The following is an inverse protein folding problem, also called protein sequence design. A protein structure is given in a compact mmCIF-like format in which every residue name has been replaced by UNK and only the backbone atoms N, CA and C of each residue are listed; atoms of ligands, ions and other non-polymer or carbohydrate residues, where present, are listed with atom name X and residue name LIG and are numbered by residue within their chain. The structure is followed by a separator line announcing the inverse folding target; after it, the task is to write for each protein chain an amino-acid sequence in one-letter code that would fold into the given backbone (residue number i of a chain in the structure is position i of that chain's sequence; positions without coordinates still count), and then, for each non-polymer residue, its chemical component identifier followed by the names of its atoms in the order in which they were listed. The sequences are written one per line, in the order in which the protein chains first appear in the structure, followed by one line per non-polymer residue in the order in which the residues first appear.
data_IF_676903466157
#
_entry.id   IF_676903466157
#
_cell.length_a   1.000
_cell.length_b   1.000
_cell.length_c   1.000
_cell.angle_alpha   90.00
_cell.angle_beta   90.00
_cell.angle_gamma   90.00
#
_symmetry.space_group_name_H-M   'P 1'
#
loop_
_entity.id
_entity.type
_entity.pdbx_description
1 polymer ?
#
# COMPACT_ATOMS: atom_id res chain seq x y z
N UNK A 1 9.13 20.66 -38.42
CA UNK A 1 10.16 19.65 -37.25
C UNK A 1 10.29 20.36 -36.15
N UNK A 2 10.82 21.75 -35.81
CA UNK A 2 11.02 22.15 -34.74
C UNK A 2 10.02 22.01 -33.71
N UNK A 3 8.84 22.28 -33.74
CA UNK A 3 7.55 22.92 -32.79
C UNK A 3 7.35 21.09 -32.15
N UNK A 4 7.14 20.18 -32.67
CA UNK A 4 6.91 18.73 -32.18
C UNK A 4 7.79 18.46 -30.98
N UNK A 5 9.37 18.68 -31.38
CA UNK A 5 10.25 17.94 -30.55
C UNK A 5 10.41 18.94 -29.13
N UNK A 6 9.88 19.89 -29.72
CA UNK A 6 9.98 20.98 -28.08
C UNK A 6 8.71 20.51 -27.43
N UNK A 7 7.78 20.05 -27.57
CA UNK A 7 6.33 19.52 -26.83
C UNK A 7 6.57 18.95 -26.25
N UNK A 8 6.87 17.56 -27.11
CA UNK A 8 7.11 16.62 -26.54
C UNK A 8 8.27 16.37 -24.97
N UNK A 9 9.20 17.43 -25.56
CA UNK A 9 10.33 17.46 -23.94
C UNK A 9 9.96 18.01 -23.54
N UNK A 10 8.71 18.91 -23.14
CA UNK A 10 8.25 19.69 -22.43
C UNK A 10 7.06 18.39 -21.74
N UNK A 11 5.68 17.86 -22.81
CA UNK A 11 5.47 16.73 -21.96
C UNK A 11 6.54 15.40 -20.76
N UNK A 12 7.89 15.33 -21.13
CA UNK A 12 8.35 14.12 -20.22
C UNK A 12 8.70 15.14 -19.21
N UNK A 13 9.41 16.72 -19.23
CA UNK A 13 9.56 17.37 -18.39
C UNK A 13 8.54 17.68 -17.37
N UNK A 14 6.99 17.75 -17.64
CA UNK A 14 6.10 17.79 -17.17
C UNK A 14 5.88 16.47 -16.18
N UNK A 15 5.69 15.47 -16.92
CA UNK A 15 5.79 14.50 -16.29
C UNK A 15 6.51 13.77 -15.47
N UNK A 16 7.81 14.00 -15.32
CA UNK A 16 8.85 13.59 -14.47
C UNK A 16 8.94 14.60 -13.36
N UNK A 17 8.27 15.66 -13.11
CA UNK A 17 8.42 16.88 -12.23
C UNK A 17 6.89 16.02 -11.51
N UNK A 18 5.85 15.67 -12.39
CA UNK A 18 4.58 15.50 -11.12
C UNK A 18 4.77 13.90 -10.58
N UNK A 19 5.59 13.17 -11.31
CA UNK A 19 6.29 11.49 -10.72
C UNK A 19 6.89 12.11 -9.22
N UNK A 20 7.97 13.02 -9.51
CA UNK A 20 8.71 13.02 -8.58
C UNK A 20 8.22 14.03 -7.66
N UNK A 21 7.08 15.08 -7.46
CA UNK A 21 6.73 15.25 -6.57
C UNK A 21 5.06 14.64 -5.72
N UNK A 22 4.52 13.82 -6.29
CA UNK A 22 3.61 12.99 -6.01
C UNK A 22 4.08 12.20 -5.16
N UNK A 23 5.47 11.18 -5.60
CA UNK A 23 6.24 10.37 -5.13
C UNK A 23 7.19 11.01 -3.62
N UNK A 24 7.45 12.29 -3.95
CA UNK A 24 7.79 12.82 -2.33
C UNK A 24 7.28 13.38 -1.38
N UNK A 25 5.63 13.44 -1.75
CA UNK A 25 4.37 13.70 -1.04
C UNK A 25 4.37 12.05 -0.47
N UNK A 26 4.58 11.24 -0.78
CA UNK A 26 3.57 9.73 -0.99
C UNK A 26 4.44 9.27 0.36
N UNK A 27 6.00 9.54 -0.12
CA UNK A 27 7.16 9.27 0.90
C UNK A 27 6.97 10.26 2.66
N UNK A 28 6.64 11.34 2.03
CA UNK A 28 6.69 11.98 3.62
C UNK A 28 5.76 11.66 4.53
N UNK A 29 4.62 11.06 3.47
CA UNK A 29 3.23 10.66 4.12
C UNK A 29 3.38 9.37 4.88
N UNK A 30 4.22 8.11 3.80
CA UNK A 30 4.64 6.71 4.80
C UNK A 30 5.13 6.97 6.07
N UNK A 31 6.58 7.73 5.63
CA UNK A 31 7.45 8.00 6.53
C UNK A 31 6.77 8.59 8.26
N UNK A 32 6.58 9.28 7.99
CA UNK A 32 5.12 10.27 8.61
C UNK A 32 4.01 9.39 9.75
N UNK A 33 3.51 8.25 9.06
CA UNK A 33 2.79 7.33 9.41
C UNK A 33 3.48 6.15 10.40
N UNK A 34 5.03 5.88 9.25
CA UNK A 34 5.34 4.92 9.83
C UNK A 34 6.17 5.59 11.47
N UNK A 35 6.52 6.53 11.58
CA UNK A 35 7.09 6.81 12.54
C UNK A 35 5.71 6.88 13.57
N UNK A 36 4.52 7.42 13.15
CA UNK A 36 3.49 7.76 14.17
C UNK A 36 3.01 6.16 14.86
N UNK A 37 3.10 5.21 13.97
CA UNK A 37 2.86 3.74 14.49
C UNK A 37 4.01 3.27 15.75
N UNK A 38 5.14 3.33 15.24
CA UNK A 38 6.56 3.37 16.13
C UNK A 38 6.25 4.09 17.16
N UNK A 39 5.87 5.32 17.23
CA UNK A 39 5.39 6.08 18.52
C UNK A 39 4.38 5.43 19.43
N UNK A 40 3.50 4.99 19.23
CA UNK A 40 2.14 4.41 19.40
C UNK A 40 2.10 3.12 20.23
N UNK A 41 2.15 3.14 21.33
CA UNK A 41 2.63 1.91 22.31
C UNK A 41 1.18 0.71 22.07
N UNK A 42 -0.06 1.35 21.91
CA UNK A 42 -0.79 0.33 21.17
C UNK A 42 -1.03 -0.28 19.74
N UNK A 43 0.09 0.10 19.33
CA UNK A 43 0.60 -0.88 17.59
C UNK A 43 1.56 -1.58 18.05
N UNK A 44 2.57 -1.93 19.20
CA UNK A 44 3.35 -2.68 19.69
C UNK A 44 2.33 -4.06 19.77
N UNK A 45 2.00 -4.37 18.89
CA UNK A 45 1.38 -5.68 18.50
C UNK A 45 1.63 -6.28 16.93
N UNK A 46 1.12 -7.36 16.99
CA UNK A 46 1.28 -8.21 15.44
C UNK A 46 0.81 -7.22 14.12
N UNK A 47 -0.29 -7.04 14.55
CA UNK A 47 -1.24 -5.75 13.22
C UNK A 47 -0.31 -4.69 13.18
N UNK A 48 0.69 -3.82 14.33
CA UNK A 48 1.20 -2.61 14.38
C UNK A 48 2.44 -3.14 13.23
N UNK A 49 3.13 -4.12 13.34
CA UNK A 49 4.54 -4.85 12.68
C UNK A 49 4.33 -4.97 10.88
N UNK A 50 2.85 -5.84 11.07
CA UNK A 50 2.37 -5.91 9.84
C UNK A 50 2.06 -4.36 8.95
N UNK A 51 1.28 -2.98 9.93
CA UNK A 51 1.50 -2.03 9.43
C UNK A 51 2.35 -1.52 8.51
N UNK A 52 3.79 -1.77 9.86
CA UNK A 52 4.93 -1.25 9.09
C UNK A 52 5.45 -1.60 7.86
N UNK A 53 5.24 -3.56 7.68
CA UNK A 53 6.12 -4.26 6.47
C UNK A 53 5.28 -3.84 5.36
N UNK A 54 4.11 -3.01 5.35
CA UNK A 54 3.46 -2.76 4.57
C UNK A 54 3.60 -1.70 3.76
N UNK A 55 3.83 -0.41 4.77
CA UNK A 55 3.98 0.99 4.24
C UNK A 55 5.26 0.67 4.30
N UNK A 56 6.02 0.25 4.46
CA UNK A 56 7.68 0.33 3.69
C UNK A 56 7.56 -0.26 2.30
N UNK A 57 6.75 -1.38 1.56
CA UNK A 57 6.71 -1.39 0.87
C UNK A 57 6.22 -0.08 0.02
N UNK A 58 5.20 0.46 0.31
CA UNK A 58 4.86 1.49 -0.13
C UNK A 58 5.67 2.70 -0.52
N UNK A 59 6.81 2.81 0.96
CA UNK A 59 7.66 3.70 0.27
C UNK A 59 8.92 3.45 -0.73
N UNK A 60 8.85 2.00 -1.02
CA UNK A 60 9.96 1.49 -2.02
C UNK A 60 9.28 1.57 -2.92
N UNK A 61 7.94 2.26 -3.61
CA UNK A 61 7.22 1.98 -5.06
C UNK A 61 7.40 3.39 -4.99
N UNK A 62 7.47 4.22 -4.04
CA UNK A 62 7.28 5.94 -4.26
C UNK A 62 9.23 5.90 -4.60
N UNK A 63 9.92 5.44 -3.86
CA UNK A 63 11.35 5.63 -4.49
C UNK A 63 11.85 4.89 -5.67
N UNK A 64 11.33 3.74 -5.71
CA UNK A 64 11.42 3.68 -7.40
C UNK A 64 10.88 4.72 -8.16
N UNK A 65 9.88 5.07 -8.35
CA UNK A 65 9.58 6.29 -9.40
C UNK A 65 10.80 7.32 -8.87
N UNK A 66 10.92 8.11 -7.62
CA UNK A 66 11.60 9.04 -7.69
C UNK A 66 12.59 9.15 -8.13
N UNK A 67 13.77 7.97 -7.49
CA UNK A 67 14.78 7.80 -7.71
C UNK A 67 15.64 7.07 -9.63
N UNK A 68 14.27 6.70 -10.41
CA UNK A 68 14.10 5.85 -11.71
C UNK A 68 13.32 6.71 -12.60
N UNK A 69 12.02 7.03 -12.24
CA UNK A 69 11.53 7.05 -13.45
C UNK A 69 11.22 8.55 -13.87
N UNK A 70 11.43 9.24 -12.10
CA UNK A 70 11.21 10.75 -13.04
C UNK A 70 12.44 11.13 -13.56
N UNK A 71 13.36 11.14 -12.78
CA UNK A 71 15.29 11.36 -13.67
C UNK A 71 15.11 10.37 -15.35
N UNK A 72 14.15 9.64 -15.31
CA UNK A 72 14.06 8.95 -16.79
C UNK A 72 13.53 9.86 -17.59
N UNK A 73 12.76 10.44 -17.11
CA UNK A 73 11.53 11.03 -17.58
C UNK A 73 12.03 12.69 -18.12
N UNK A 74 12.66 13.35 -16.85
CA UNK A 74 13.48 14.48 -17.08
C UNK A 74 14.60 14.64 -17.72
N UNK A 75 15.50 14.08 -17.68
CA UNK A 75 16.69 13.30 -18.85
C UNK A 75 16.55 12.50 -19.95
N UNK A 76 15.33 12.27 -20.10
CA UNK A 76 15.04 11.64 -20.92
C UNK A 76 16.19 10.48 -21.82
N UNK A 77 16.16 9.73 -20.67
CA UNK A 77 16.95 8.15 -20.82
C UNK A 77 16.14 7.61 -22.58
N UNK A 78 17.54 7.24 -22.91
CA UNK A 78 17.13 6.57 -24.10
C UNK A 78 17.35 4.84 -23.67
N UNK A 79 17.08 4.32 -24.59
CA UNK A 79 16.61 2.77 -24.43
C UNK A 79 17.40 1.57 -24.23
N UNK A 80 19.34 2.64 -24.22
CA UNK A 80 20.36 2.03 -23.63
C UNK A 80 20.25 2.01 -22.59
N UNK A 81 19.95 3.05 -22.00
CA UNK A 81 20.16 3.73 -20.04
C UNK A 81 18.42 2.55 -19.95
N UNK A 82 17.24 2.51 -19.78
CA UNK A 82 16.14 1.84 -19.35
C UNK A 82 16.29 0.34 -19.80
N UNK A 83 17.05 -0.11 -20.75
CA UNK A 83 17.05 -1.39 -20.62
C UNK A 83 18.19 -2.24 -20.48
N UNK A 84 19.28 -1.20 -19.73
CA UNK A 84 20.63 -1.71 -18.98
C UNK A 84 20.09 -2.45 -17.78
N UNK A 85 21.22 -2.90 -17.02
CA UNK A 85 21.61 -3.65 -15.62
C UNK A 85 20.10 -2.93 -14.86
N UNK A 86 20.75 -1.84 -14.66
CA UNK A 86 20.47 -0.68 -13.91
C UNK A 86 18.55 -0.30 -14.19
N UNK A 87 18.63 -0.49 -15.38
CA UNK A 87 16.62 -0.32 -15.53
C UNK A 87 16.19 -1.44 -15.24
N UNK A 88 16.56 -2.66 -15.98
CA UNK A 88 16.22 -3.94 -15.10
C UNK A 88 16.25 -3.98 -13.69
N UNK A 89 17.27 -3.63 -12.65
CA UNK A 89 17.31 -3.69 -11.44
C UNK A 89 15.77 -2.70 -10.58
N UNK A 90 15.93 -1.45 -11.58
CA UNK A 90 15.05 -0.22 -11.01
C UNK A 90 13.45 -0.88 -11.22
N UNK A 91 13.09 -1.86 -12.54
CA UNK A 91 11.77 -2.20 -12.38
C UNK A 91 11.71 -3.71 -11.18
N UNK A 92 12.47 -4.35 -10.92
CA UNK A 92 12.84 -5.75 -9.78
C UNK A 92 12.27 -4.85 -8.35
N UNK A 93 12.88 -3.72 -8.60
CA UNK A 93 12.81 -2.99 -6.79
C UNK A 93 11.71 -2.33 -7.15
N UNK A 94 11.02 -1.81 -8.40
CA UNK A 94 9.41 -1.27 -7.91
C UNK A 94 8.38 -2.53 -8.14
N UNK A 95 8.46 -3.56 -8.67
CA UNK A 95 7.44 -4.77 -8.77
C UNK A 95 7.74 -5.52 -7.45
N UNK A 96 8.80 -5.56 -6.77
CA UNK A 96 9.32 -6.31 -5.45
C UNK A 96 8.29 -5.51 -4.69
N UNK A 97 8.71 -4.62 -4.14
CA UNK A 97 7.78 -3.55 -3.54
C UNK A 97 5.96 -3.24 -3.64
N UNK A 98 5.58 -3.22 -4.93
CA UNK A 98 4.33 -3.66 -5.20
C UNK A 98 3.92 -4.67 -4.70
N UNK A 99 4.45 -6.16 -4.99
CA UNK A 99 4.08 -7.50 -4.62
C UNK A 99 3.89 -7.52 -3.08
N UNK A 100 5.02 -7.09 -2.31
CA UNK A 100 4.74 -7.13 -0.94
C UNK A 100 3.90 -6.21 -0.42
N UNK A 101 3.69 -4.86 -1.39
CA UNK A 101 2.27 -4.31 -0.65
C UNK A 101 0.85 -5.37 -0.60
N UNK A 102 0.74 -6.19 -1.94
CA UNK A 102 -0.92 -6.75 -2.10
C UNK A 102 -0.28 -8.13 -1.20
N UNK A 103 0.83 -8.91 -1.10
CA UNK A 103 0.80 -9.81 0.29
C UNK A 103 1.13 -9.11 1.20
N UNK A 104 1.43 -8.30 1.85
CA UNK A 104 1.24 -7.65 2.77
C UNK A 104 -0.26 -7.16 3.74
N UNK A 105 -1.18 -7.03 2.54
CA UNK A 105 -2.64 -6.40 2.67
C UNK A 105 -3.17 -7.93 2.80
N UNK A 106 -2.86 -8.98 2.04
CA UNK A 106 -3.43 -10.60 2.76
C UNK A 106 -3.22 -10.47 3.70
N UNK A 107 -2.09 -10.84 4.73
CA UNK A 107 -1.70 -11.12 5.37
C UNK A 107 -2.19 -10.32 6.66
N UNK A 108 -2.32 -8.98 6.48
CA UNK A 108 -3.06 -8.41 7.35
C UNK A 108 -4.73 -8.63 7.43
N UNK A 109 -5.56 -8.93 6.21
CA UNK A 109 -6.56 -9.56 6.43
C UNK A 109 -6.83 -10.92 6.62
N UNK A 110 -5.96 -11.81 7.01
CA UNK A 110 -5.77 -12.94 7.73
C UNK A 110 -5.50 -12.66 8.78
N UNK A 111 -4.60 -11.61 9.25
CA UNK A 111 -4.62 -11.50 11.07
C UNK A 111 -5.63 -10.89 11.55
N UNK A 112 -6.62 -10.01 11.03
CA UNK A 112 -8.07 -9.59 10.90
C UNK A 112 -8.74 -10.70 11.52
N UNK A 113 -8.85 -11.47 10.53
CA UNK A 113 -9.83 -13.11 10.94
C UNK A 113 -9.48 -13.65 11.74
N UNK A 114 -8.14 -13.75 11.86
CA UNK A 114 -7.68 -15.29 13.17
C UNK A 114 -8.40 -14.25 14.37
N UNK A 115 -7.52 -12.80 14.35
CA UNK A 115 -8.53 -11.66 15.69
C UNK A 115 -9.93 -12.01 16.81
N UNK A 116 -10.71 -12.05 15.04
CA UNK A 116 -11.69 -12.07 15.47
C UNK A 116 -12.69 -13.92 15.58
N UNK A 117 -12.48 -14.48 14.57
CA UNK A 117 -12.58 -16.04 14.89
C UNK A 117 -12.14 -17.08 15.44
N UNK A 118 -10.47 -16.64 15.79
CA UNK A 118 -9.47 -17.59 16.46
C UNK A 118 -9.03 -17.07 17.89
N UNK A 119 -9.57 -15.97 18.66
CA UNK A 119 -9.26 -15.46 19.69
C UNK A 119 -7.99 -16.14 20.67
N UNK A 120 -8.64 -16.85 20.85
CA UNK A 120 -7.77 -17.81 22.07
C UNK A 120 -6.76 -18.59 21.32
N UNK A 121 -6.51 -18.99 19.86
CA UNK A 121 -5.28 -19.24 19.13
C UNK A 121 -4.30 -17.66 18.74
N UNK A 122 -5.00 -17.15 18.99
CA UNK A 122 -4.67 -15.37 17.92
C UNK A 122 -2.89 -15.13 18.69
N UNK A 123 -2.83 -15.49 19.87
CA UNK A 123 -1.13 -15.02 20.60
C UNK A 123 -0.22 -16.62 20.08
N UNK A 124 -0.78 -17.45 19.90
CA UNK A 124 -0.02 -18.48 19.24
C UNK A 124 0.60 -18.60 17.75
N UNK A 125 -0.40 -18.35 17.15
CA UNK A 125 -0.60 -17.92 15.47
C UNK A 125 0.47 -16.60 14.92
N UNK A 126 0.44 -15.52 16.12
CA UNK A 126 0.78 -14.68 15.70
C UNK A 126 1.83 -14.15 17.02
N UNK A 127 2.85 -15.21 17.53
CA UNK A 127 4.05 -14.72 18.18
C UNK A 127 4.82 -14.04 17.42
N UNK A 128 5.68 -13.86 18.05
CA UNK A 128 6.63 -12.47 17.68
C UNK A 128 7.94 -13.79 16.77
N UNK A 129 8.13 -14.87 16.85
CA UNK A 129 8.65 -16.05 15.91
C UNK A 129 7.89 -15.91 14.40
N UNK A 130 6.62 -16.42 14.56
CA UNK A 130 5.64 -16.83 13.53
C UNK A 130 5.47 -15.12 12.73
N UNK A 131 5.14 -14.21 13.87
CA UNK A 131 5.14 -12.66 12.54
C UNK A 131 6.24 -12.51 12.09
N UNK A 132 7.30 -12.69 12.05
CA UNK A 132 8.48 -12.59 11.55
C UNK A 132 8.95 -13.26 10.59
N UNK A 133 8.63 -14.42 10.85
CA UNK A 133 8.26 -15.69 9.26
C UNK A 133 7.33 -15.37 8.59
N UNK A 134 6.32 -15.06 8.66
CA UNK A 134 5.30 -14.34 7.58
C UNK A 134 5.20 -13.24 7.32
N UNK A 135 6.48 -12.10 7.37
CA UNK A 135 7.01 -10.84 6.87
C UNK A 135 8.28 -11.35 6.37
N UNK A 136 8.80 -12.47 6.88
CA UNK A 136 10.13 -12.51 5.81
C UNK A 136 9.62 -13.41 4.28
N UNK A 137 8.10 -14.77 4.87
CA UNK A 137 7.75 -15.12 3.61
C UNK A 137 7.27 -14.37 2.64
N UNK A 138 6.49 -13.10 3.21
CA UNK A 138 6.12 -12.35 2.09
C UNK A 138 7.19 -11.41 1.11
N UNK A 139 8.44 -10.76 1.71
CA UNK A 139 9.44 -10.60 1.46
C UNK A 139 10.32 -11.13 0.09
N UNK A 140 10.59 -12.65 0.45
CA UNK A 140 10.80 -14.08 -0.01
C UNK A 140 10.12 -13.85 -1.21
N UNK A 141 8.91 -14.24 -1.04
CA UNK A 141 8.08 -14.35 -2.20
C UNK A 141 7.55 -12.72 -3.40
N UNK A 142 7.94 -11.94 -2.87
CA UNK A 142 7.99 -10.68 -3.40
C UNK A 142 9.35 -10.44 -4.74
N UNK A 143 10.33 -10.92 -3.56
CA UNK A 143 11.66 -11.12 -4.64
C UNK A 143 11.36 -12.12 -5.28
N UNK A 144 11.53 -13.14 -5.11
CA UNK A 144 11.56 -14.53 -5.89
C UNK A 144 10.29 -14.43 -7.48
N UNK A 145 9.75 -13.58 -7.07
CA UNK A 145 8.49 -13.62 -8.27
C UNK A 145 9.03 -12.85 -9.20
N UNK A 146 9.72 -11.36 -8.51
CA UNK A 146 10.86 -10.17 -9.82
C UNK A 146 12.04 -10.87 -10.40
N UNK A 147 12.42 -11.90 -9.83
CA UNK A 147 13.90 -12.88 -10.57
C UNK A 147 13.63 -13.14 -12.10
N UNK A 148 12.69 -13.32 -12.25
CA UNK A 148 12.11 -13.47 -13.55
C UNK A 148 12.55 -12.48 -14.57
N UNK A 149 12.30 -11.10 -14.10
CA UNK A 149 12.70 -10.33 -14.81
C UNK A 149 14.20 -10.12 -15.20
N UNK A 150 15.30 -10.39 -14.59
CA UNK A 150 16.66 -10.38 -15.36
C UNK A 150 16.88 -11.23 -16.63
N UNK A 151 15.74 -12.39 -16.85
CA UNK A 151 15.66 -13.16 -18.48
C UNK A 151 15.26 -12.32 -19.27
N UNK A 152 16.12 -12.28 -20.63
CA UNK A 152 16.23 -11.47 -21.75
C UNK A 152 14.55 -11.80 -21.88
N UNK A 153 13.95 -10.04 -22.36
CA UNK A 153 12.63 -10.17 -22.91
C UNK A 153 11.96 -10.50 -21.94
N UNK A 154 11.98 -10.76 -20.30
CA UNK A 154 11.24 -10.58 -19.06
C UNK A 154 11.15 -9.81 -18.48
N UNK A 155 11.78 -8.46 -18.65
CA UNK A 155 11.98 -7.37 -17.62
C UNK A 155 10.97 -6.27 -17.58
N UNK A 156 10.73 -5.83 -16.57
CA UNK A 156 9.44 -4.99 -16.40
C UNK A 156 10.46 -3.10 -16.37
N UNK A 157 9.84 -2.48 -17.03
CA UNK A 157 11.26 -1.58 -17.69
C UNK A 157 9.78 -0.48 -17.42
N UNK A 158 10.99 0.91 -17.36
CA UNK A 158 10.36 2.30 -16.97
C UNK A 158 10.60 2.79 -18.80
N UNK A 159 9.47 3.06 -19.58
CA UNK A 159 9.47 3.18 -21.35
C UNK A 159 9.47 4.98 -20.84
N UNK A 160 10.27 5.85 -21.16
CA UNK A 160 9.90 7.21 -21.93
C UNK A 160 9.06 7.72 -22.61
N UNK A 161 8.98 6.79 -23.49
CA UNK A 161 7.67 6.76 -25.03
C UNK A 161 6.45 6.79 -24.16
N UNK A 162 6.25 5.64 -23.32
CA UNK A 162 5.19 5.86 -22.90
C UNK A 162 4.84 6.28 -21.29
N UNK A 163 5.47 7.13 -20.89
CA UNK A 163 5.59 7.66 -19.72
C UNK A 163 5.03 6.97 -18.21
N UNK A 164 5.79 5.84 -18.74
CA UNK A 164 5.30 4.41 -17.70
C UNK A 164 5.67 3.06 -17.29
N UNK A 165 5.59 2.35 -16.33
CA UNK A 165 6.66 1.11 -16.41
C UNK A 165 5.11 0.07 -17.34
N UNK A 166 6.52 -0.86 -18.29
CA UNK A 166 5.62 -1.46 -19.12
C UNK A 166 6.76 -3.33 -18.97
N UNK A 167 5.89 -3.92 -19.59
CA UNK A 167 6.27 -4.97 -19.74
C UNK A 167 6.94 -4.87 -21.42
N UNK A 168 8.38 -5.33 -22.02
CA UNK A 168 8.21 -5.61 -23.45
C UNK A 168 7.08 -6.49 -23.97
N UNK A 169 7.28 -6.30 -25.28
CA UNK A 169 6.29 -6.89 -26.83
C UNK A 169 7.23 -8.23 -27.06
N UNK A 170 7.39 -9.10 -25.83
CA UNK A 170 7.77 -10.19 -26.21
C UNK A 170 7.12 -11.23 -25.77
N UNK A 171 7.16 -12.77 -25.94
CA UNK A 171 6.57 -13.90 -25.82
C UNK A 171 6.79 -13.76 -24.14
N UNK A 172 7.87 -13.71 -23.33
CA UNK A 172 7.86 -14.06 -22.33
C UNK A 172 7.54 -12.52 -21.22
N UNK A 173 7.10 -11.23 -22.07
CA UNK A 173 6.43 -10.31 -21.71
C UNK A 173 5.06 -10.12 -21.39
N UNK A 174 4.71 -10.91 -22.68
CA UNK A 174 3.38 -10.88 -22.28
C UNK A 174 2.93 -12.36 -21.26
N UNK A 175 3.06 -13.54 -21.32
CA UNK A 175 3.18 -14.30 -20.35
C UNK A 175 3.00 -13.64 -18.74
N UNK A 176 4.16 -12.82 -18.75
CA UNK A 176 4.43 -12.37 -17.65
C UNK A 176 3.29 -11.41 -16.90
N UNK A 177 3.07 -10.24 -17.85
CA UNK A 177 2.17 -9.21 -17.98
C UNK A 177 0.78 -9.97 -17.50
N UNK A 178 0.49 -10.75 -18.08
CA UNK A 178 -0.86 -11.72 -18.39
C UNK A 178 -1.19 -12.55 -16.69
N UNK A 179 0.24 -13.25 -16.80
CA UNK A 179 -0.39 -14.53 -15.87
C UNK A 179 0.47 -14.39 -14.54
N UNK A 180 1.37 -13.94 -14.30
CA UNK A 180 2.30 -13.25 -13.03
C UNK A 180 1.90 -12.03 -12.35
N UNK A 181 1.85 -10.88 -13.51
CA UNK A 181 1.10 -9.33 -12.47
C UNK A 181 -0.69 -9.23 -12.75
N UNK A 182 -1.68 -9.80 -13.71
CA UNK A 182 -2.26 -9.31 -13.66
C UNK A 182 -3.69 -10.76 -13.36
N UNK A 183 -3.40 -11.62 -14.11
CA UNK A 183 -4.06 -12.84 -12.65
C UNK A 183 -3.64 -13.11 -11.52
N UNK A 184 -2.45 -13.23 -11.29
CA UNK A 184 -2.31 -13.43 -9.52
C UNK A 184 -2.26 -12.42 -8.73
N UNK A 185 -1.76 -11.51 -9.34
CA UNK A 185 -3.09 -10.11 -8.04
C UNK A 185 -4.51 -9.95 -8.41
N UNK A 186 -5.16 -10.17 -9.52
CA UNK A 186 -6.69 -10.79 -9.35
C UNK A 186 -6.86 -11.32 -8.26
N UNK A 187 -6.48 -12.63 -7.92
CA UNK A 187 -6.17 -14.10 -7.81
C UNK A 187 -6.27 -13.53 -6.09
N UNK A 188 -4.96 -12.76 -5.96
CA UNK A 188 -4.64 -12.20 -4.31
C UNK A 188 -5.47 -11.71 -3.88
N UNK A 189 -6.29 -10.33 -4.51
CA UNK A 189 -7.39 -9.76 -4.22
C UNK A 189 -8.68 -9.83 -4.21
N UNK A 190 -8.98 -11.15 -4.69
CA UNK A 190 -10.09 -12.02 -4.81
C UNK A 190 -10.27 -12.95 -3.45
N UNK A 191 -8.88 -13.57 -3.13
CA UNK A 191 -8.48 -13.93 -1.76
C UNK A 191 -8.67 -12.81 -0.17
N UNK A 192 -8.43 -11.87 -0.58
CA UNK A 192 -8.64 -10.64 -0.06
C UNK A 192 -9.80 -10.53 0.65
N UNK A 193 -10.88 -10.22 -0.32
CA UNK A 193 -12.51 -10.16 -0.32
C UNK A 193 -13.26 -11.09 -0.01
N UNK A 194 -12.93 -12.47 -0.25
CA UNK A 194 -13.17 -13.51 0.44
C UNK A 194 -12.92 -13.88 2.03
N UNK A 195 -11.63 -13.20 2.20
CA UNK A 195 -11.00 -13.50 3.87
C UNK A 195 -11.86 -12.34 4.80
N UNK A 196 -12.04 -11.21 3.87
CA UNK A 196 -12.41 -9.77 4.77
C UNK A 196 -14.33 -10.34 4.61
N UNK A 197 -14.88 -11.18 3.45
CA UNK A 197 -16.40 -11.56 3.75
C UNK A 197 -16.41 -12.63 5.14
N UNK A 198 -15.34 -13.37 5.01
CA UNK A 198 -15.48 -13.98 6.24
C UNK A 198 -15.30 -13.13 7.52
N UNK A 199 -14.51 -12.84 7.61
CA UNK A 199 -14.24 -11.67 8.73
C UNK A 199 -15.64 -11.19 9.19
N UNK A 200 -16.73 -10.29 8.05
CA UNK A 200 -17.60 -9.33 8.59
C UNK A 200 -18.51 -10.43 9.02
N UNK A 201 -18.69 -11.45 8.81
CA UNK A 201 -20.02 -12.65 9.07
C UNK A 201 -19.66 -12.90 10.32
N UNK A 202 -18.00 -13.13 10.69
CA UNK A 202 -17.49 -12.99 12.02
C UNK A 202 -17.65 -12.03 12.93
N UNK A 203 -17.86 -10.94 12.81
CA UNK A 203 -18.32 -9.57 13.22
C UNK A 203 -19.54 -9.88 13.78
N UNK A 204 -20.37 -10.27 12.33
CA UNK A 204 -21.91 -10.17 12.71
C UNK A 204 -22.15 -11.20 13.78
N UNK A 205 -21.81 -12.36 13.87
CA UNK A 205 -22.01 -13.41 14.62
C UNK A 205 -21.43 -12.72 16.22
N UNK A 206 -20.28 -12.90 16.28
CA UNK A 206 -20.22 -11.78 17.61
C UNK A 206 -20.66 -10.82 18.27
N UNK A 207 -21.03 -9.57 17.63
CA UNK A 207 -22.04 -8.96 17.77
C UNK A 207 -23.68 -9.19 18.48
N UNK A 208 -24.18 -10.14 17.37
CA UNK A 208 -25.56 -10.79 17.63
C UNK A 208 -25.33 -11.32 18.86
N UNK A 209 -24.00 -11.98 19.31
CA UNK A 209 -23.78 -13.11 20.42
C UNK A 209 -23.87 -11.85 22.14
N UNK A 210 -22.81 -10.94 21.34
CA UNK A 210 -22.68 -9.76 22.45
C UNK A 210 -23.82 -9.23 23.16
N UNK A 211 -25.20 -8.90 21.65
CA UNK A 211 -26.43 -8.26 22.03
C UNK A 211 -27.32 -9.04 22.80
N UNK A 212 -27.26 -10.39 23.06
CA UNK A 212 -27.93 -11.09 23.90
C UNK A 212 -27.63 -11.76 24.98
N UNK A 213 -26.41 -11.57 25.19
CA UNK A 213 -25.70 -11.28 26.90
C UNK A 213 -25.89 -10.19 27.69
N UNK A 214 -27.01 -10.52 28.95
CA UNK A 214 -27.40 -9.32 29.08
C UNK A 214 -26.34 -8.74 30.24
N UNK A 215 -25.12 -9.46 30.39
CA UNK A 215 -23.83 -9.04 31.26
C UNK A 215 -23.00 -8.79 30.02
N UNK A 216 -23.00 -7.79 29.44
CA UNK A 216 -21.90 -7.07 28.42
C UNK A 216 -20.58 -6.86 28.97
N UNK A 217 -19.38 -7.37 28.82
CA UNK A 217 -18.32 -6.85 29.32
C UNK A 217 -18.03 -5.81 28.69
N UNK A 218 -18.00 -4.50 28.90
CA UNK A 218 -17.28 -3.41 28.33
C UNK A 218 -16.07 -3.60 27.29
N UNK A 219 -15.04 -4.36 27.68
CA UNK A 219 -13.95 -4.35 27.09
C UNK A 219 -14.41 -5.39 25.63
N UNK A 220 -15.32 -6.34 25.47
CA UNK A 220 -15.80 -7.15 24.49
C UNK A 220 -16.21 -6.09 23.70
N UNK A 221 -16.79 -5.09 23.75
CA UNK A 221 -17.52 -4.42 23.11
C UNK A 221 -16.74 -3.19 22.82
N UNK A 222 -15.75 -2.91 23.22
CA UNK A 222 -14.21 -1.73 22.85
C UNK A 222 -13.81 -2.58 22.04
N UNK A 223 -13.25 -3.97 22.26
CA UNK A 223 -12.35 -4.46 21.26
C UNK A 223 -13.60 -5.00 19.92
N UNK A 224 -14.79 -5.50 19.79
CA UNK A 224 -15.61 -5.59 18.48
C UNK A 224 -15.20 -3.88 17.71
N UNK A 225 -15.58 -2.92 18.57
CA UNK A 225 -15.94 -1.58 17.77
C UNK A 225 -14.27 -1.38 17.33
N UNK A 226 -13.09 -1.68 17.42
CA UNK A 226 -12.14 -1.55 17.23
C UNK A 226 -11.70 -2.68 15.79
N UNK A 227 -12.42 -3.54 16.31
CA UNK A 227 -11.79 -4.90 14.82
C UNK A 227 -12.80 -4.54 13.68
N UNK A 228 -14.05 -4.02 14.09
CA UNK A 228 -14.82 -3.66 12.97
C UNK A 228 -14.17 -2.14 12.15
N UNK A 229 -13.72 -1.06 12.92
CA UNK A 229 -12.84 -0.02 12.41
C UNK A 229 -11.85 -0.55 10.86
N UNK A 230 -11.17 -1.38 12.28
CA UNK A 230 -9.86 -2.35 11.01
C UNK A 230 -10.23 -3.09 10.13
N UNK A 231 -11.00 -3.67 10.25
CA UNK A 231 -12.07 -4.45 9.15
C UNK A 231 -12.57 -3.23 8.06
N UNK A 232 -13.27 -2.46 8.38
CA UNK A 232 -13.52 -1.17 7.07
C UNK A 232 -12.67 -0.32 6.51
N UNK A 233 -11.14 -0.14 7.46
CA UNK A 233 -10.13 0.34 6.91
C UNK A 233 -9.74 -0.94 5.62
N UNK A 234 -9.58 -2.04 6.28
CA UNK A 234 -8.93 -2.78 5.17
C UNK A 234 -9.74 -3.23 4.22
N UNK A 235 -11.11 -3.43 4.23
CA UNK A 235 -11.96 -3.37 2.57
C UNK A 235 -11.65 -1.53 1.91
N UNK A 236 -11.33 -1.32 2.42
CA UNK A 236 -11.50 -0.09 1.96
C UNK A 236 -10.05 -0.01 1.15
N UNK A 237 -8.44 -0.34 1.70
CA UNK A 237 -7.17 -0.59 1.06
C UNK A 237 -7.56 -1.92 -0.01
N UNK A 238 -8.29 -2.53 0.14
CA UNK A 238 -8.37 -3.83 -0.92
C UNK A 238 -9.05 -3.34 -2.27
N UNK A 239 -10.26 -2.50 -1.80
CA UNK A 239 -10.91 -1.73 -3.25
C UNK A 239 -10.17 -1.14 -4.08
N UNK A 240 -9.09 -0.27 -3.12
CA UNK A 240 -8.34 0.86 -3.58
C UNK A 240 -7.20 -0.14 -4.24
N UNK A 241 -6.53 -1.07 -4.21
CA UNK A 241 -5.57 -1.68 -4.67
C UNK A 241 -6.31 -2.12 -5.92
N UNK A 242 -7.54 -2.78 -5.82
CA UNK A 242 -8.31 -3.31 -6.93
C UNK A 242 -8.66 -2.63 -8.36
N UNK A 243 -8.49 -1.04 -7.53
CA UNK A 243 -8.71 -0.12 -8.65
C UNK A 243 -7.20 0.44 -9.59
N UNK A 244 -6.11 0.26 -8.25
CA UNK A 244 -4.80 0.36 -9.19
C UNK A 244 -4.52 -0.78 -10.21
N UNK A 245 -5.19 -1.65 -9.51
CA UNK A 245 -4.70 -3.12 -10.69
C UNK A 245 -5.33 -2.46 -12.39
N UNK A 246 -7.12 -2.44 -12.00
CA UNK A 246 -8.15 -2.18 -12.81
C UNK A 246 -7.43 -0.98 -13.57
N UNK A 247 -6.96 0.44 -13.34
CA UNK A 247 -6.79 1.63 -14.08
C UNK A 247 -5.63 0.89 -14.68
N UNK A 248 -3.93 0.19 -13.89
CA UNK A 248 -2.68 0.21 -14.80
C UNK A 248 -3.13 -0.89 -15.84
N UNK A 249 -4.06 -2.01 -15.94
CA UNK A 249 -4.19 -3.28 -17.22
C UNK A 249 -5.25 -2.28 -17.77
N UNK A 250 -6.09 -1.46 -17.69
CA UNK A 250 -6.85 -0.65 -18.60
C UNK A 250 -5.99 0.17 -19.86
N UNK A 251 -5.48 1.10 -18.78
CA UNK A 251 -4.71 2.17 -20.07
C UNK A 251 -3.90 2.10 -20.17
N UNK A 252 -2.72 1.09 -20.07
CA UNK A 252 -1.39 0.06 -20.57
C UNK A 252 -2.33 -0.07 -21.86
N UNK A 253 -3.06 -0.91 -21.79
CA UNK A 253 -4.10 -1.09 -23.27
C UNK A 253 -4.70 -0.31 -24.09
N UNK A 254 -5.60 0.29 -23.32
CA UNK A 254 -6.96 1.27 -23.90
C UNK A 254 -6.25 2.75 -24.29
N UNK A 255 -5.20 2.98 -23.61
CA UNK A 255 -4.53 4.67 -23.63
C UNK A 255 -4.15 5.45 -25.27
N UNK A 256 -4.91 5.69 -25.56
CA UNK A 256 -5.01 6.80 -26.69
C UNK A 256 -4.02 7.54 -27.00
N UNK A 257 -3.55 8.57 -25.71
CA UNK A 257 -2.15 9.08 -25.89
C UNK A 257 -1.46 9.19 -24.54
N UNK A 258 -0.08 8.97 -24.57
CA UNK A 258 1.47 9.11 -23.57
C UNK A 258 0.58 9.60 -22.20
N UNK A 259 -0.67 10.66 -22.43
CA UNK A 259 -0.95 11.36 -20.91
C UNK A 259 -1.65 10.42 -20.30
N UNK A 260 -2.65 9.76 -21.25
CA UNK A 260 -3.56 8.80 -20.67
C UNK A 260 -3.20 7.95 -20.00
N UNK A 261 -2.35 7.29 -20.46
CA UNK A 261 -1.57 5.84 -20.05
C UNK A 261 -0.95 6.84 -18.78
N UNK A 262 0.26 7.66 -18.79
CA UNK A 262 0.48 8.31 -17.46
C UNK A 262 0.07 8.73 -16.65
N UNK A 263 -1.25 9.37 -16.23
CA UNK A 263 -1.94 9.41 -16.12
C UNK A 263 -3.29 8.42 -15.21
N UNK A 264 -3.28 7.29 -15.78
CA UNK A 264 -3.67 6.27 -15.54
C UNK A 264 -2.80 4.55 -14.93
N UNK A 265 -2.25 4.94 -15.12
CA UNK A 265 -0.79 3.77 -14.51
C UNK A 265 0.20 4.71 -13.77
N UNK A 266 0.87 5.12 -13.98
CA UNK A 266 2.01 5.96 -13.13
C UNK A 266 1.73 7.21 -12.40
N UNK A 267 0.54 7.69 -12.09
CA UNK A 267 0.00 8.81 -11.47
C UNK A 267 -1.10 8.31 -10.46
N UNK A 268 -2.07 7.76 -11.24
CA UNK A 268 -3.36 6.78 -10.27
C UNK A 268 -2.49 5.85 -9.43
N UNK A 269 -1.64 5.21 -10.04
CA UNK A 269 -0.72 4.22 -9.30
C UNK A 269 -0.04 4.46 -7.72
N UNK A 270 0.45 5.67 -8.01
CA UNK A 270 1.12 6.31 -6.81
C UNK A 270 0.20 6.82 -5.91
N UNK A 271 -1.17 7.51 -6.32
CA UNK A 271 -2.02 8.20 -5.39
C UNK A 271 -3.02 7.05 -4.94
N UNK A 272 -2.72 5.38 -5.21
CA UNK A 272 -3.64 4.52 -4.80
C UNK A 272 -2.89 4.02 -3.81
N UNK A 273 -1.58 4.46 -3.21
CA UNK A 273 -0.91 3.99 -2.44
C UNK A 273 -1.04 5.06 -1.42
N UNK A 274 -0.86 6.51 -1.75
CA UNK A 274 -0.70 7.67 -0.75
C UNK A 274 -2.53 7.70 -0.01
N UNK A 275 -3.30 7.50 -0.79
CA UNK A 275 -4.96 7.22 -0.25
C UNK A 275 -4.83 5.58 0.88
N UNK A 276 -4.16 4.87 0.48
CA UNK A 276 -4.23 4.00 1.56
C UNK A 276 -3.25 3.77 2.62
N UNK A 277 -2.33 5.20 2.63
CA UNK A 277 -2.10 5.48 3.92
C UNK A 277 -3.25 6.75 4.54
N UNK A 278 -3.27 7.38 3.60
CA UNK A 278 -4.12 8.27 4.21
C UNK A 278 -5.48 7.66 4.93
N UNK A 279 -6.75 6.31 4.35
CA UNK A 279 -7.45 5.64 5.10
C UNK A 279 -7.00 5.11 6.07
N UNK A 280 -5.51 4.63 6.58
CA UNK A 280 -5.04 4.33 7.99
C UNK A 280 -4.71 5.28 8.66
N UNK A 281 -4.67 7.05 8.46
CA UNK A 281 -4.48 7.60 9.01
C UNK A 281 -5.97 7.93 9.95
N UNK A 282 -7.02 8.14 8.62
CA UNK A 282 -8.88 8.74 8.79
C UNK A 282 -9.45 7.68 10.05
N UNK A 283 -8.94 6.30 9.90
CA UNK A 283 -9.79 5.53 10.14
C UNK A 283 -8.80 5.23 11.90
N UNK A 284 -7.91 5.29 11.77
CA UNK A 284 -7.36 5.00 13.39
C UNK A 284 -6.97 5.38 14.02
N UNK A 285 -7.98 5.98 14.79
CA UNK A 285 -7.82 6.48 16.17
C UNK A 285 -6.51 7.07 17.10
N UNK A 286 -6.26 6.04 17.46
CA UNK A 286 -4.62 6.97 18.45
C UNK A 286 -3.39 7.03 17.29
N UNK A 287 -3.52 6.23 16.33
CA UNK A 287 -2.39 6.96 14.75
C UNK A 287 -2.88 8.89 14.94
N UNK A 288 -4.11 8.91 14.51
CA UNK A 288 -4.92 10.35 14.42
C UNK A 288 -4.35 11.19 15.39
N UNK A 289 -4.85 10.37 17.03
CA UNK A 289 -4.57 11.29 18.03
C UNK A 289 -3.20 11.48 18.05
N UNK A 290 -2.19 10.61 17.86
CA UNK A 290 -0.67 10.68 17.94
C UNK A 290 -0.15 11.68 17.00
N UNK A 291 -0.84 11.58 15.85
CA UNK A 291 -0.34 13.09 14.91
C UNK A 291 -1.21 14.53 15.44
N UNK A 292 -2.05 14.44 15.72
CA UNK A 292 -2.64 15.53 16.16
C UNK A 292 -2.06 16.01 17.39
N UNK A 293 -1.32 15.37 18.39
CA UNK A 293 -0.24 15.86 19.20
C UNK A 293 0.87 15.79 18.95
N UNK A 294 1.92 15.61 17.61
CA UNK A 294 2.60 15.65 17.47
C UNK A 294 2.91 17.10 16.11
N UNK A 295 1.47 17.39 15.49
CA UNK A 295 1.16 18.57 15.51
C UNK A 295 0.89 19.89 15.91
N UNK A 296 1.01 19.47 17.37
CA UNK A 296 0.38 20.90 18.56
C UNK A 296 -1.06 21.04 17.99
N UNK A 297 -1.62 20.31 17.44
CA UNK A 297 -3.15 20.65 16.81
C UNK A 297 -4.14 20.19 18.06
N UNK A 298 -4.51 21.01 18.85
CA UNK A 298 -5.54 20.71 20.08
C UNK A 298 -4.84 20.79 21.47
N UNK A 299 -4.18 21.57 21.90
CA UNK A 299 -3.50 22.19 22.91
C UNK A 299 -4.50 22.67 24.03
N UNK A 300 -5.74 23.45 23.53
CA UNK A 300 -6.45 24.37 24.48
C UNK A 300 -7.65 23.89 25.28
N UNK A 301 -7.52 22.43 25.28
CA UNK A 301 -8.91 21.93 25.93
C UNK A 301 -8.61 21.47 27.24
N UNK A 302 -7.39 21.57 27.49
CA UNK A 302 -7.68 20.51 29.20
C UNK A 302 -6.52 21.49 29.94
N UNK A 303 -7.05 22.43 30.38
CA UNK A 303 -6.32 23.26 31.24
C UNK A 303 -7.25 23.88 32.27
N UNK A 304 -8.60 23.85 32.16
CA UNK A 304 -9.64 24.01 32.76
C UNK A 304 -10.45 22.87 33.53
N UNK A 305 -10.07 22.75 34.74
CA UNK A 305 -10.75 21.56 36.10
C UNK A 305 -9.89 21.07 36.35
N UNK A 306 -8.98 21.74 37.37
CA UNK A 306 -8.22 20.87 38.78
C UNK A 306 -8.18 22.41 39.31
N UNK A 307 -9.24 22.86 39.79
CA UNK A 307 -9.21 23.91 40.83
C UNK A 307 -10.34 24.14 41.66
N UNK A 308 -11.05 23.10 42.52
CA UNK A 308 -11.56 23.82 43.53
C UNK A 308 -12.09 22.56 44.42
N UNK A 309 -11.66 21.73 44.77
CA UNK A 309 -12.58 21.43 46.20
C UNK A 309 -10.98 21.19 47.35
N UNK A 310 -10.59 22.34 48.04
CA UNK A 310 -9.81 22.24 49.37
C UNK A 310 -10.34 23.68 50.01
N UNK A 311 -11.86 23.14 50.67
CA UNK A 311 -12.29 24.25 51.51
C UNK A 311 -13.81 23.32 52.31
N UNK A 312 -13.40 22.63 52.90
CA UNK A 312 -14.14 22.79 54.31
C UNK A 312 -13.60 21.33 55.40
#
# INVERSE_FOLDING_TARGET
MGNFSISESSAHLAAGISTAVVGAIGNTVGFTLMMLILKTPSFHNAFGYLCISHLISHIGVYSANIFWAAPALIFEFDDSITHSFFGVLAGVVENTFWYAAIYSLLQMSLNRLIAIAFPLKYNTIFSPRHLACGIALVWTLSISHCCIYFWNGCGFLFSVTQLSWVYPETNCGHIISLYLDCVLSISLITAIFITDAITFVSIRRLAKELSRTCFTNSQEEVNLERNTIFFIQGCLSAINQALGIFFYHYFIRNGSTNWQRFAGTSLIFQFCHITDALITIIFIKPVRDQLCRTLHIGKETTKIIVVKDSAH
#
